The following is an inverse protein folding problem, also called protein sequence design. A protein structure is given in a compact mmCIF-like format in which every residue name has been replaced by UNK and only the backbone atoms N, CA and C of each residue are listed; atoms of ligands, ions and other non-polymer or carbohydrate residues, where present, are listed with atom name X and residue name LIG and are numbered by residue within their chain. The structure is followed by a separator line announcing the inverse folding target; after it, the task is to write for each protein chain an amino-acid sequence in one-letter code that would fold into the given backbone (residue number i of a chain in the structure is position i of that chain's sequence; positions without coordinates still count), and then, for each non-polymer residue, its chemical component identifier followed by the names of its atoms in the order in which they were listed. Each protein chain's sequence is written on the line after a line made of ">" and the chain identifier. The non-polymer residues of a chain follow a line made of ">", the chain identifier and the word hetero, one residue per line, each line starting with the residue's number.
data_IF_789936409996
#
_entry.id   IF_789936409996
#
_cell.length_a   1.000
_cell.length_b   1.000
_cell.length_c   1.000
_cell.angle_alpha   90.00
_cell.angle_beta   90.00
_cell.angle_gamma   90.00
#
_symmetry.space_group_name_H-M   'P 1'
#
loop_
_entity.id
_entity.type
_entity.pdbx_description
1 polymer ?
#
# COMPACT_ATOMS: atom_id res chain seq x y z
N UNK A 1 -9.02 39.79 11.66
CA UNK A 1 -10.11 38.60 12.15
C UNK A 1 -11.00 38.29 10.92
N UNK A 2 -10.76 36.94 10.39
CA UNK A 2 -11.87 36.41 9.80
C UNK A 2 -12.39 34.86 10.46
N UNK A 3 -14.00 34.94 10.18
CA UNK A 3 -14.49 33.95 11.12
C UNK A 3 -14.13 32.79 10.91
N UNK A 4 -13.22 31.73 12.16
CA UNK A 4 -13.23 30.86 12.31
C UNK A 4 -14.85 30.35 12.74
N UNK A 5 -15.61 29.90 12.45
CA UNK A 5 -17.05 29.25 12.79
C UNK A 5 -17.85 28.28 11.71
N UNK A 6 -17.83 26.73 12.50
CA UNK A 6 -19.09 26.08 12.01
C UNK A 6 -19.21 25.34 10.42
N UNK A 7 -18.86 23.95 11.11
CA UNK A 7 -19.48 22.44 10.05
C UNK A 7 -18.75 21.69 9.15
N UNK A 8 -17.13 21.91 9.06
CA UNK A 8 -16.23 20.51 8.96
C UNK A 8 -16.50 19.45 9.11
N UNK A 9 -18.10 18.79 8.98
CA UNK A 9 -18.32 17.18 9.31
C UNK A 9 -19.16 16.60 7.84
N UNK A 10 -18.86 17.16 6.96
CA UNK A 10 -19.28 15.36 6.55
C UNK A 10 -18.38 15.06 5.35
N UNK A 11 -16.83 15.21 4.92
CA UNK A 11 -15.87 15.52 3.73
C UNK A 11 -15.11 14.38 4.78
N UNK A 12 -13.86 14.77 5.96
CA UNK A 12 -13.10 13.91 6.90
C UNK A 12 -13.23 12.72 7.32
N UNK A 13 -15.01 12.75 7.99
CA UNK A 13 -15.59 11.69 8.09
C UNK A 13 -15.48 10.42 7.49
N UNK A 14 -16.16 10.73 6.17
CA UNK A 14 -15.95 9.45 5.25
C UNK A 14 -14.89 8.69 5.33
N UNK A 15 -13.52 9.46 5.66
CA UNK A 15 -12.27 8.29 5.40
C UNK A 15 -11.76 7.53 6.61
N UNK A 16 -12.15 9.20 7.76
CA UNK A 16 -11.68 8.59 9.46
C UNK A 16 -12.57 7.41 9.58
N UNK A 17 -13.74 7.18 9.34
CA UNK A 17 -14.90 6.21 9.52
C UNK A 17 -14.36 4.81 9.00
N UNK A 18 -14.00 4.97 8.01
CA UNK A 18 -13.63 3.40 7.53
C UNK A 18 -12.46 2.70 8.29
N UNK A 19 -11.37 4.44 8.72
CA UNK A 19 -9.77 3.89 9.25
C UNK A 19 -10.38 3.38 10.43
N UNK A 20 -10.93 4.03 11.28
CA UNK A 20 -11.59 3.62 13.05
C UNK A 20 -11.95 2.24 13.16
N UNK A 21 -12.98 2.25 11.62
CA UNK A 21 -14.00 0.67 11.65
C UNK A 21 -12.54 0.13 11.41
N UNK A 22 -11.64 0.22 10.20
CA UNK A 22 -10.83 -0.97 10.29
C UNK A 22 -9.75 -1.14 11.69
N UNK A 23 -9.52 -0.31 12.21
CA UNK A 23 -8.70 -0.06 13.25
C UNK A 23 -8.98 -1.30 14.32
N UNK A 24 -10.24 -0.51 14.76
CA UNK A 24 -11.55 -1.21 15.71
C UNK A 24 -11.41 -2.86 15.04
N UNK A 25 -12.12 -3.13 14.16
CA UNK A 25 -12.05 -4.35 13.91
C UNK A 25 -10.95 -5.64 13.77
N UNK A 26 -9.67 -4.62 13.20
CA UNK A 26 -7.88 -5.42 13.37
C UNK A 26 -7.75 -5.70 14.65
N UNK A 27 -7.97 -4.87 15.86
CA UNK A 27 -7.44 -4.42 17.06
C UNK A 27 -8.50 -6.24 17.81
N UNK A 28 -10.29 -5.81 17.66
CA UNK A 28 -10.90 -6.61 18.25
C UNK A 28 -10.67 -8.28 17.69
N UNK A 29 -10.24 -8.00 16.65
CA UNK A 29 -9.31 -9.39 16.09
C UNK A 29 -8.51 -10.02 16.87
N UNK A 30 -7.18 -9.13 16.97
CA UNK A 30 -6.28 -9.46 17.11
C UNK A 30 -5.93 -9.92 18.60
N UNK A 31 -7.26 -8.87 19.82
CA UNK A 31 -7.41 -9.45 21.04
C UNK A 31 -8.65 -11.06 21.24
N UNK A 32 -8.86 -11.53 20.11
CA UNK A 32 -9.49 -12.07 19.99
C UNK A 32 -9.12 -13.68 20.94
N UNK A 33 -9.85 -14.53 21.01
CA UNK A 33 -9.14 -15.97 21.82
C UNK A 33 -9.31 -16.52 20.47
N UNK A 34 -9.94 -16.35 19.65
CA UNK A 34 -9.76 -17.22 18.34
C UNK A 34 -8.40 -16.57 17.45
N UNK A 35 -7.98 -15.87 17.58
CA UNK A 35 -6.75 -15.24 17.11
C UNK A 35 -5.16 -16.25 16.99
N UNK A 36 -5.29 -16.72 18.23
CA UNK A 36 -4.72 -17.62 19.12
C UNK A 36 -3.25 -16.78 19.48
N UNK A 37 -2.01 -16.94 18.73
CA UNK A 37 -0.40 -16.63 19.43
C UNK A 37 -0.61 -15.65 18.71
N UNK A 38 -0.78 -14.39 17.99
CA UNK A 38 -0.58 -13.02 17.22
C UNK A 38 -0.10 -12.25 17.70
N UNK A 39 1.19 -12.06 16.98
CA UNK A 39 2.65 -11.18 17.01
C UNK A 39 1.41 -9.73 17.14
N UNK A 40 2.62 -9.19 18.02
CA UNK A 40 2.33 -7.41 18.57
C UNK A 40 3.41 -7.06 17.19
N UNK A 41 4.00 -6.90 16.63
CA UNK A 41 4.60 -5.95 15.65
C UNK A 41 3.56 -6.30 14.61
N UNK A 42 2.56 -6.99 14.28
CA UNK A 42 1.65 -6.76 13.59
C UNK A 42 0.57 -5.94 13.63
N UNK A 43 0.13 -6.07 14.56
CA UNK A 43 -0.96 -4.91 15.41
C UNK A 43 -0.40 -3.30 15.21
N UNK A 44 1.14 -3.14 15.48
CA UNK A 44 2.17 -1.77 15.25
C UNK A 44 2.01 -1.76 13.85
N UNK A 45 2.23 -2.43 12.61
CA UNK A 45 2.41 -1.87 11.37
C UNK A 45 1.08 -1.78 11.54
N UNK A 46 -0.11 -2.46 11.12
CA UNK A 46 -1.76 -1.98 10.93
C UNK A 46 -1.71 -0.40 11.22
N UNK A 47 -1.38 -0.36 12.77
CA UNK A 47 -2.10 1.43 13.10
C UNK A 47 -0.81 1.89 12.50
N UNK A 48 0.09 2.14 12.51
CA UNK A 48 0.93 2.70 11.61
C UNK A 48 0.70 3.05 10.74
N UNK A 49 0.28 1.49 9.30
CA UNK A 49 -0.17 2.32 7.74
C UNK A 49 -1.23 2.94 8.26
N UNK A 50 -2.11 2.41 9.00
CA UNK A 50 -3.29 3.48 8.94
C UNK A 50 -3.20 4.97 9.24
N UNK A 51 -2.65 4.85 10.28
CA UNK A 51 -2.01 6.60 10.55
C UNK A 51 -1.32 7.15 9.82
N UNK A 52 -0.48 6.39 9.04
CA UNK A 52 0.41 7.23 8.02
C UNK A 52 -0.84 7.48 6.87
N UNK A 53 -1.94 6.71 6.51
CA UNK A 53 -2.44 7.44 5.71
C UNK A 53 -3.67 8.29 6.27
N UNK A 54 -4.15 8.27 7.36
CA UNK A 54 -4.69 9.14 8.00
C UNK A 54 -3.52 10.65 7.77
N UNK A 55 -2.99 10.28 7.82
CA UNK A 55 -1.71 11.55 8.30
C UNK A 55 -1.75 12.51 6.95
N UNK A 56 -2.25 11.56 5.53
CA UNK A 56 -2.13 12.27 4.40
C UNK A 56 -3.37 13.24 4.32
N UNK A 57 -4.28 12.61 4.69
CA UNK A 57 -6.02 12.73 4.61
C UNK A 57 -5.98 13.95 5.68
N UNK A 58 -5.68 14.10 6.67
CA UNK A 58 -6.06 14.88 8.15
C UNK A 58 -5.00 16.12 7.99
N UNK A 59 -5.12 16.94 8.08
CA UNK A 59 -4.53 18.76 8.40
C UNK A 59 -3.60 18.03 9.76
N UNK A 60 -2.01 18.58 9.49
CA UNK A 60 -1.68 19.52 8.86
C UNK A 60 -0.91 19.18 7.11
N UNK A 61 -0.63 18.25 7.16
CA UNK A 61 0.14 17.73 5.88
C UNK A 61 -0.55 17.66 4.85
N UNK A 62 -2.39 17.27 4.67
CA UNK A 62 -3.13 18.31 3.78
C UNK A 62 -2.43 19.89 3.37
N UNK A 63 -2.54 20.63 4.56
CA UNK A 63 -2.35 21.95 3.82
C UNK A 63 -1.33 22.22 3.53
N UNK A 64 -0.19 21.78 4.03
CA UNK A 64 1.47 21.69 3.96
C UNK A 64 1.88 21.30 2.10
N UNK A 65 0.85 20.27 1.94
CA UNK A 65 1.08 19.57 0.67
C UNK A 65 0.30 20.38 -0.49
N UNK A 66 -0.55 21.55 0.18
CA UNK A 66 -0.68 22.57 -1.09
C UNK A 66 0.29 23.30 -1.37
N UNK A 67 1.07 24.03 -0.58
CA UNK A 67 2.14 24.90 -0.69
C UNK A 67 3.44 24.43 -0.64
N UNK A 68 4.11 23.10 -0.80
CA UNK A 68 4.92 22.72 -0.75
C UNK A 68 4.89 21.78 -1.73
N UNK A 69 5.40 21.08 -2.78
CA UNK A 69 5.47 20.29 -3.82
C UNK A 69 6.29 19.09 -3.48
N UNK A 70 7.23 19.51 -2.54
CA UNK A 70 8.17 18.35 -1.62
C UNK A 70 7.55 17.30 -0.67
N UNK A 71 6.52 17.94 -0.12
CA UNK A 71 5.46 17.77 1.14
C UNK A 71 4.45 16.74 0.16
N UNK A 72 4.12 17.56 -1.06
CA UNK A 72 2.95 16.90 -1.41
C UNK A 72 3.58 15.55 -2.47
N UNK A 73 4.91 15.51 -2.50
CA UNK A 73 5.55 14.16 -3.00
C UNK A 73 5.77 13.02 -2.05
N UNK A 74 5.91 13.90 -0.23
CA UNK A 74 5.89 12.74 0.57
C UNK A 74 5.21 12.08 1.32
N UNK A 75 3.80 13.19 1.15
CA UNK A 75 2.80 12.35 1.15
C UNK A 75 1.99 11.68 0.45
N UNK A 76 2.13 11.56 -0.70
CA UNK A 76 2.15 10.34 -1.96
C UNK A 76 2.94 9.40 -1.93
N UNK A 77 3.85 9.37 -1.31
CA UNK A 77 4.76 8.09 -1.50
C UNK A 77 4.43 7.34 -0.17
N UNK A 78 4.02 7.99 1.51
CA UNK A 78 3.27 7.41 1.91
C UNK A 78 2.56 7.01 2.05
N UNK A 79 1.27 7.38 1.33
CA UNK A 79 -0.20 6.85 0.72
C UNK A 79 0.13 5.81 -0.14
N UNK A 80 1.39 5.61 -1.44
CA UNK A 80 1.31 4.25 -2.48
C UNK A 80 2.07 3.75 -2.23
N UNK A 81 3.25 3.55 -0.77
CA UNK A 81 3.93 2.91 -0.64
C UNK A 81 4.23 2.11 0.46
N UNK A 82 4.57 3.34 1.62
CA UNK A 82 4.57 2.84 3.04
C UNK A 82 3.74 2.45 3.76
N UNK A 83 2.17 3.01 3.77
CA UNK A 83 0.99 2.60 4.41
C UNK A 83 1.20 1.23 3.59
N UNK A 84 0.70 1.18 2.23
CA UNK A 84 0.63 -0.56 1.66
C UNK A 84 1.19 -1.32 2.32
N UNK A 85 2.77 -1.57 2.50
CA UNK A 85 3.65 -1.99 2.82
C UNK A 85 3.31 -2.63 3.95
N UNK A 86 2.94 -1.37 5.05
CA UNK A 86 2.62 -2.01 6.30
C UNK A 86 1.31 -2.66 6.48
N UNK A 87 0.35 -2.10 5.96
CA UNK A 87 -0.78 -3.06 5.76
C UNK A 87 -0.57 -4.04 5.56
N UNK A 88 0.05 -4.51 3.71
CA UNK A 88 0.51 -6.19 3.73
C UNK A 88 0.89 -6.85 4.99
N UNK A 89 1.68 -6.14 5.62
CA UNK A 89 3.03 -7.17 7.01
C UNK A 89 2.09 -7.41 7.72
N UNK A 90 1.19 -6.69 7.92
CA UNK A 90 0.34 -7.07 8.83
C UNK A 90 -1.07 -8.03 8.83
N UNK A 91 -0.55 -8.10 7.58
CA UNK A 91 -1.64 -9.92 7.34
C UNK A 91 -3.30 -9.80 7.96
N UNK A 92 -3.85 -8.56 7.13
CA UNK A 92 -5.22 -8.23 7.84
C UNK A 92 -6.26 -9.74 7.09
N UNK A 93 -6.34 -9.69 6.45
CA UNK A 93 -7.20 -11.06 5.59
C UNK A 93 -6.82 -12.27 6.61
N UNK A 94 -5.86 -12.74 6.75
CA UNK A 94 -5.53 -14.03 7.48
C UNK A 94 -6.12 -13.74 9.47
N UNK A 95 -5.79 -12.59 9.26
CA UNK A 95 -6.27 -12.49 10.73
C UNK A 95 -7.73 -12.49 10.81
N UNK A 96 -8.46 -11.63 10.17
CA UNK A 96 -10.12 -11.91 9.61
C UNK A 96 -10.59 -13.15 9.35
N UNK A 97 -9.76 -14.23 8.53
CA UNK A 97 -10.24 -15.84 8.30
C UNK A 97 -10.48 -16.02 9.44
N UNK A 98 -9.27 -15.78 10.56
CA UNK A 98 -9.16 -16.87 11.98
C UNK A 98 -10.54 -16.44 12.62
N UNK A 99 -11.15 -15.51 12.99
CA UNK A 99 -11.75 -14.66 13.94
C UNK A 99 -13.00 -14.67 13.48
N UNK A 100 -13.06 -14.51 12.11
CA UNK A 100 -14.56 -14.57 11.37
C UNK A 100 -14.99 -15.85 11.15
N UNK A 101 -16.76 -15.99 11.94
CA UNK A 101 -17.07 -17.31 11.85
C UNK A 101 -17.11 -18.04 10.34
N UNK A 102 -17.66 -19.57 10.74
CA UNK A 102 -17.74 -20.13 9.32
C UNK A 102 -18.24 -19.71 7.91
N UNK A 103 -19.81 -19.18 8.31
CA UNK A 103 -20.52 -18.37 7.07
C UNK A 103 -19.42 -16.64 6.42
N UNK A 104 -19.15 -16.26 7.16
CA UNK A 104 -18.26 -14.87 6.67
C UNK A 104 -16.92 -15.28 6.28
N UNK A 105 -16.74 -16.34 7.10
CA UNK A 105 -15.01 -16.60 6.58
C UNK A 105 -15.39 -16.97 5.05
N UNK A 106 -16.35 -17.88 5.01
CA UNK A 106 -16.48 -18.99 3.50
C UNK A 106 -16.60 -17.30 2.42
N UNK A 107 -17.42 -16.67 2.53
CA UNK A 107 -17.87 -15.22 1.68
C UNK A 107 -16.57 -14.82 1.31
N UNK A 108 -15.95 -14.17 2.31
CA UNK A 108 -14.54 -13.43 2.07
C UNK A 108 -13.87 -14.91 1.08
N UNK A 109 -13.56 -15.73 1.32
CA UNK A 109 -12.52 -16.85 0.99
C UNK A 109 -13.08 -17.13 -0.49
N UNK A 110 -15.15 -16.83 -0.96
CA UNK A 110 -15.29 -16.94 -2.20
C UNK A 110 -14.63 -15.57 -2.31
N UNK A 111 -14.81 -14.65 -2.43
CA UNK A 111 -14.31 -13.11 -3.11
C UNK A 111 -13.36 -12.97 -3.14
N UNK A 112 -12.54 -13.25 -2.20
CA UNK A 112 -10.82 -13.77 -2.84
C UNK A 112 -10.36 -14.52 -3.94
N UNK A 113 -11.11 -15.54 -3.65
CA UNK A 113 -11.03 -16.77 -5.12
C UNK A 113 -12.00 -16.22 -6.52
N UNK A 114 -12.77 -14.73 -6.51
CA UNK A 114 -13.23 -14.34 -7.65
C UNK A 114 -12.16 -14.16 -8.82
N UNK A 115 -12.63 -14.07 -10.22
CA UNK A 115 -11.56 -13.46 -11.22
C UNK A 115 -11.62 -12.23 -11.25
N UNK A 116 -12.54 -11.05 -10.55
CA UNK A 116 -11.63 -9.82 -10.22
C UNK A 116 -10.63 -9.90 -9.21
N UNK A 117 -10.70 -10.19 -8.33
CA UNK A 117 -9.50 -10.51 -7.44
C UNK A 117 -8.46 -11.23 -8.04
N UNK A 118 -8.64 -11.92 -8.79
CA UNK A 118 -7.50 -12.46 -10.20
C UNK A 118 -6.70 -12.08 -10.80
N UNK A 119 -7.76 -10.91 -11.18
CA UNK A 119 -7.16 -10.00 -12.11
C UNK A 119 -6.50 -8.59 -11.31
N UNK A 120 -6.70 -8.56 -10.31
CA UNK A 120 -6.44 -7.24 -9.50
C UNK A 120 -5.04 -7.66 -8.78
N UNK A 121 -4.92 -9.16 -8.45
CA UNK A 121 -3.95 -9.49 -7.78
C UNK A 121 -2.68 -10.32 -8.44
N UNK A 122 -3.10 -10.32 -9.91
CA UNK A 122 -1.68 -10.44 -10.81
C UNK A 122 -0.47 -9.31 -10.78
N UNK A 123 0.86 -9.21 -10.64
CA UNK A 123 1.36 -8.59 -10.65
C UNK A 123 1.55 -7.49 -11.64
N UNK A 124 1.35 -7.76 -12.70
CA UNK A 124 1.52 -7.08 -14.26
C UNK A 124 0.04 -6.02 -13.60
N UNK A 125 -0.96 -6.47 -13.61
CA UNK A 125 -1.82 -5.73 -13.18
C UNK A 125 -2.13 -4.90 -12.16
N UNK A 126 -1.73 -4.91 -11.28
CA UNK A 126 -1.31 -4.54 -10.14
C UNK A 126 0.19 -3.02 -10.30
N UNK A 127 0.82 -3.32 -11.38
CA UNK A 127 2.03 -2.44 -11.44
C UNK A 127 1.37 -1.54 -12.08
N UNK A 128 0.62 -1.83 -13.22
CA UNK A 128 0.31 -1.15 -14.36
C UNK A 128 -0.80 0.08 -13.61
N UNK A 129 -1.42 -0.49 -12.84
CA UNK A 129 -2.61 0.11 -11.88
C UNK A 129 -1.80 1.41 -10.96
N UNK A 130 -0.87 1.17 -10.15
CA UNK A 130 0.43 1.65 -9.67
C UNK A 130 1.32 3.16 -10.60
N UNK A 131 1.93 2.37 -11.20
CA UNK A 131 2.94 3.35 -11.78
C UNK A 131 1.99 4.41 -13.17
N UNK A 132 0.90 3.46 -13.58
CA UNK A 132 0.34 4.40 -14.58
C UNK A 132 -0.62 5.45 -13.81
N UNK A 133 -1.39 4.55 -12.57
CA UNK A 133 -1.88 6.13 -11.68
C UNK A 133 -0.85 7.53 -11.20
N UNK A 134 0.49 7.01 -10.75
CA UNK A 134 1.46 8.19 -10.79
C UNK A 134 1.68 8.98 -12.41
N UNK A 135 1.87 8.27 -12.91
CA UNK A 135 2.32 8.83 -14.40
C UNK A 135 0.92 10.27 -14.58
N UNK A 136 0.00 9.27 -14.62
CA UNK A 136 -1.24 10.11 -14.83
C UNK A 136 -1.28 11.55 -13.69
N UNK A 137 -0.81 10.93 -12.54
CA UNK A 137 -1.36 12.15 -11.77
C UNK A 137 -0.12 13.49 -12.10
N UNK A 138 1.23 12.72 -12.51
CA UNK A 138 2.21 13.89 -12.44
C UNK A 138 2.04 14.48 -13.75
N UNK A 139 1.98 13.63 -15.10
CA UNK A 139 1.77 13.87 -16.57
C UNK A 139 0.63 14.95 -16.84
N UNK A 140 -0.93 15.03 -16.00
CA UNK A 140 -1.95 15.43 -16.67
C UNK A 140 -2.01 16.32 -15.44
N UNK A 141 -3.28 17.27 -15.90
CA UNK A 141 -3.54 18.08 -14.81
C UNK A 141 -4.57 17.70 -13.75
N UNK A 142 -4.24 16.40 -13.63
CA UNK A 142 -5.22 15.74 -12.27
C UNK A 142 -4.39 16.33 -11.40
N UNK A 143 -3.24 16.31 -11.10
CA UNK A 143 -2.47 17.40 -9.93
C UNK A 143 -3.16 18.53 -9.90
N UNK A 144 -3.27 19.44 -10.54
CA UNK A 144 -3.94 20.88 -10.08
C UNK A 144 -5.75 20.18 -9.95
N UNK A 145 -6.42 19.54 -10.43
CA UNK A 145 -7.68 18.80 -10.28
C UNK A 145 -7.68 18.63 -8.83
N UNK A 146 -7.05 17.56 -7.96
CA UNK A 146 -6.61 17.34 -6.66
C UNK A 146 -6.54 18.14 -5.85
N UNK A 147 -5.47 19.99 -5.89
CA UNK A 147 -5.37 20.88 -5.41
C UNK A 147 -6.87 21.30 -5.19
N UNK A 148 -7.24 21.58 -6.66
CA UNK A 148 -8.68 22.55 -6.31
C UNK A 148 -10.14 21.70 -5.84
N UNK A 149 -10.26 20.54 -5.28
CA UNK A 149 -11.25 19.94 -5.50
C UNK A 149 -11.27 19.07 -4.47
N UNK A 150 -11.44 18.92 -3.62
CA UNK A 150 -11.27 17.71 -2.26
C UNK A 150 -11.87 16.46 -2.54
N UNK A 151 -12.92 16.13 -3.32
CA UNK A 151 -13.41 15.00 -3.70
C UNK A 151 -12.21 14.47 -4.74
N UNK A 152 -11.42 14.87 -5.49
CA UNK A 152 -10.76 14.22 -6.28
C UNK A 152 -9.10 13.86 -5.83
N UNK A 153 -9.12 14.72 -4.72
CA UNK A 153 -8.06 14.53 -3.51
C UNK A 153 -8.10 13.41 -2.54
N UNK A 154 -9.21 12.75 -2.41
CA UNK A 154 -9.39 11.85 -2.14
C UNK A 154 -9.39 10.98 -3.11
N UNK A 155 -10.23 10.56 -4.54
CA UNK A 155 -10.10 9.76 -5.36
C UNK A 155 -8.82 9.37 -5.28
N UNK A 156 -7.70 10.01 -5.75
CA UNK A 156 -6.67 10.04 -6.47
C UNK A 156 -6.01 9.08 -5.07
N UNK A 157 -6.01 9.91 -3.51
CA UNK A 157 -4.84 9.22 -2.37
C UNK A 157 -5.85 7.55 -2.48
N UNK A 158 -7.46 7.49 -2.73
CA UNK A 158 -7.73 6.16 -2.66
C UNK A 158 -6.98 5.11 -3.44
N UNK A 159 -7.03 5.69 -4.73
CA UNK A 159 -6.35 4.68 -5.80
C UNK A 159 -5.39 4.75 -5.81
N UNK A 160 -3.96 5.46 -5.00
CA UNK A 160 -2.73 5.21 -4.55
C UNK A 160 -2.57 4.13 -3.70
N UNK A 161 -3.58 3.91 -2.36
CA UNK A 161 -3.22 3.49 -1.48
C UNK A 161 -4.28 1.85 -1.86
N UNK A 162 -4.99 1.97 -3.19
CA UNK A 162 -5.45 0.57 -3.10
C UNK A 162 -4.35 0.26 -4.32
N UNK A 163 -4.32 0.75 -5.25
CA UNK A 163 -3.31 0.21 -6.17
C UNK A 163 -1.48 0.01 -5.57
N UNK A 164 -0.83 0.66 -4.64
CA UNK A 164 0.37 0.39 -4.17
C UNK A 164 -0.06 -0.99 -2.99
N UNK A 165 -1.44 -0.84 -2.53
CA UNK A 165 -1.77 -2.02 -1.70
C UNK A 165 -1.93 -3.41 -2.67
N UNK A 166 -2.65 -3.53 -3.37
CA UNK A 166 -2.11 -4.66 -4.78
C UNK A 166 -1.32 -5.08 -5.01
N UNK A 167 -0.33 -3.64 -5.72
CA UNK A 167 0.97 -4.06 -5.87
C UNK A 167 1.75 -4.90 -4.81
N UNK A 168 1.96 -4.09 -3.36
CA UNK A 168 2.58 -4.52 -2.34
C UNK A 168 1.86 -6.29 -2.19
N UNK A 169 0.60 -7.05 -2.07
CA UNK A 169 0.03 -7.99 -2.09
C UNK A 169 0.71 -8.70 -3.30
N UNK A 170 0.67 -8.34 -4.22
CA UNK A 170 0.91 -9.33 -5.71
C UNK A 170 2.73 -9.41 -5.63
N UNK A 171 3.39 -8.74 -4.81
CA UNK A 171 4.79 -8.72 -4.67
C UNK A 171 5.43 -9.79 -3.49
N UNK A 172 4.94 -9.16 -2.52
CA UNK A 172 5.20 -9.91 -1.02
C UNK A 172 4.14 -10.98 -0.81
N UNK A 173 2.68 -10.30 -0.66
CA UNK A 173 1.63 -11.25 -0.35
C UNK A 173 1.60 -13.04 0.45
N UNK A 174 1.90 -12.56 1.79
CA UNK A 174 1.97 -14.07 2.99
C UNK A 174 0.99 -14.41 2.99
N UNK A 175 -0.36 -13.51 2.57
CA UNK A 175 -1.88 -13.63 3.20
C UNK A 175 -1.94 -14.82 1.82
N UNK A 176 -3.35 -16.26 2.52
CA UNK A 176 -3.52 -16.96 1.62
C UNK A 176 -4.26 -16.35 0.38
N UNK A 177 -3.19 -16.10 -0.97
CA UNK A 177 -3.78 -16.44 -2.34
C UNK A 177 -3.68 -17.45 -3.38
N UNK A 178 -4.69 -17.83 -3.52
CA UNK A 178 -5.22 -18.85 -4.41
C UNK A 178 -4.41 -18.71 -5.77
N UNK A 179 -3.91 -17.88 -6.06
CA UNK A 179 -3.82 -17.36 -7.26
C UNK A 179 -1.92 -16.88 -7.97
N UNK A 180 -1.17 -17.25 -6.67
CA UNK A 180 0.03 -16.46 -6.68
C UNK A 180 1.01 -16.99 -7.64
N UNK A 181 1.44 -15.58 -7.85
CA UNK A 181 2.07 -15.56 -8.98
C UNK A 181 3.71 -16.23 -9.12
N UNK A 182 4.11 -16.88 -10.19
CA UNK A 182 5.53 -17.43 -9.78
C UNK A 182 6.51 -16.73 -9.45
N UNK A 183 7.82 -16.57 -8.75
CA UNK A 183 8.75 -16.26 -8.40
C UNK A 183 9.13 -15.49 -9.38
N UNK A 184 10.06 -15.40 -10.49
CA UNK A 184 10.34 -15.23 -11.70
C UNK A 184 9.40 -14.01 -12.05
N UNK A 185 7.78 -14.44 -12.22
CA UNK A 185 7.30 -12.97 -12.90
C UNK A 185 6.98 -11.54 -11.62
N UNK A 186 7.06 -12.42 -10.65
CA UNK A 186 7.11 -11.08 -9.36
C UNK A 186 8.50 -10.16 -9.34
N UNK A 187 9.41 -11.23 -9.44
CA UNK A 187 11.19 -10.54 -9.54
C UNK A 187 10.65 -9.43 -10.39
N UNK A 188 10.65 -9.98 -11.83
CA UNK A 188 10.54 -9.03 -13.03
C UNK A 188 9.51 -7.81 -12.94
N UNK A 189 8.48 -7.96 -12.58
CA UNK A 189 7.53 -7.03 -12.34
C UNK A 189 8.11 -6.06 -10.99
N UNK A 190 8.92 -6.38 -10.41
CA UNK A 190 9.53 -5.50 -9.30
C UNK A 190 10.35 -4.94 -9.64
N UNK A 191 11.60 -5.29 -10.88
CA UNK A 191 12.44 -4.51 -11.21
C UNK A 191 11.64 -3.54 -12.69
N UNK A 192 10.82 -3.89 -12.94
CA UNK A 192 10.17 -2.98 -14.10
C UNK A 192 8.97 -1.64 -13.27
N UNK A 193 8.98 -2.19 -12.14
CA UNK A 193 8.22 -1.26 -11.75
C UNK A 193 9.23 -0.32 -10.72
N UNK A 194 10.28 -0.85 -10.22
CA UNK A 194 11.34 0.41 -9.72
C UNK A 194 12.18 1.14 -10.94
N UNK A 195 12.34 0.52 -12.21
CA UNK A 195 12.91 1.18 -12.93
C UNK A 195 11.60 2.21 -13.85
N UNK A 196 10.61 1.71 -13.76
CA UNK A 196 9.40 3.01 -14.35
C UNK A 196 9.18 4.30 -12.52
N UNK A 197 9.17 3.84 -11.50
CA UNK A 197 9.19 5.01 -10.62
C UNK A 197 10.79 5.61 -10.69
N UNK A 198 11.84 5.10 -10.68
CA UNK A 198 12.98 5.81 -10.87
C UNK A 198 12.71 7.03 -12.19
N UNK A 199 12.45 6.71 -13.37
CA UNK A 199 12.30 7.22 -14.58
C UNK A 199 11.31 8.22 -14.40
N UNK A 200 10.18 8.18 -13.39
CA UNK A 200 9.37 9.53 -13.16
C UNK A 200 9.73 10.07 -12.34
N UNK A 201 10.54 9.80 -11.29
CA UNK A 201 11.48 11.11 -10.49
C UNK A 201 12.16 11.40 -11.11
N UNK A 202 12.87 11.18 -11.85
CA UNK A 202 13.76 11.58 -13.03
C UNK A 202 13.44 12.49 -13.86
N UNK A 203 12.10 11.98 -14.71
CA UNK A 203 10.88 12.98 -15.22
C UNK A 203 10.50 14.26 -14.41
N UNK A 204 10.05 14.32 -13.34
CA UNK A 204 9.87 15.14 -12.43
C UNK A 204 10.39 16.48 -12.51
N UNK A 205 12.24 16.04 -11.80
CA UNK A 205 13.38 16.53 -12.08
C UNK A 205 13.81 17.41 -14.00
N UNK A 206 13.83 16.58 -14.55
CA UNK A 206 13.76 17.10 -15.66
C UNK A 206 13.04 18.17 -16.28
N UNK A 207 11.66 17.64 -16.10
CA UNK A 207 10.36 17.93 -16.64
C UNK A 207 9.49 18.69 -15.56
N UNK A 208 9.52 19.49 -14.98
CA UNK A 208 8.69 19.45 -14.12
C UNK A 208 7.09 19.86 -14.14
N UNK A 209 6.06 19.54 -13.67
CA UNK A 209 5.06 19.53 -14.11
C UNK A 209 4.41 21.10 -13.97
N UNK A 210 3.56 21.14 -14.82
CA UNK A 210 3.14 22.63 -15.17
C UNK A 210 3.09 23.36 -13.65
N UNK A 211 3.05 24.51 -13.13
CA UNK A 211 2.35 25.38 -12.21
C UNK A 211 3.51 25.38 -11.15
N UNK A 212 4.53 24.49 -11.09
CA UNK A 212 5.68 24.07 -10.00
C UNK A 212 6.93 24.44 -10.47
N UNK A 213 7.57 25.48 -9.18
CA UNK A 213 8.87 26.02 -9.70
C UNK A 213 9.52 25.31 -9.61
N UNK A 214 11.20 25.48 -10.65
CA UNK A 214 12.02 24.19 -10.67
C UNK A 214 12.65 23.36 -9.54
N UNK A 215 12.81 24.70 -8.29
CA UNK A 215 13.55 24.46 -6.81
C UNK A 215 12.77 23.69 -6.22
N UNK A 216 11.50 23.50 -6.22
CA UNK A 216 9.79 22.35 -5.69
C UNK A 216 10.30 21.69 -6.47
N UNK A 217 10.31 21.30 -7.95
CA UNK A 217 10.28 20.01 -8.29
C UNK A 217 11.44 19.35 -8.18
N UNK A 218 12.34 20.19 -7.73
CA UNK A 218 13.91 19.11 -7.43
C UNK A 218 13.22 18.59 -6.16
N UNK A 219 13.22 19.06 -5.05
CA UNK A 219 13.26 18.84 -3.58
C UNK A 219 12.17 17.68 -3.75
N UNK A 220 10.86 17.77 -4.40
CA UNK A 220 9.76 16.35 -4.77
C UNK A 220 10.21 15.54 -5.23
N UNK A 221 11.51 15.70 -6.63
CA UNK A 221 11.35 14.35 -7.11
C UNK A 221 12.65 13.87 -6.18
N UNK A 222 13.54 14.25 -5.34
CA UNK A 222 14.56 13.48 -4.66
C UNK A 222 13.84 12.98 -3.17
N UNK A 223 12.53 13.81 -3.20
CA UNK A 223 11.64 12.98 -1.59
C UNK A 223 11.60 11.46 -2.51
N UNK A 224 10.89 11.88 -3.60
CA UNK A 224 10.20 10.35 -4.35
C UNK A 224 11.12 9.59 -5.04
N UNK A 225 12.42 9.73 -5.40
CA UNK A 225 13.60 9.18 -5.55
C UNK A 225 13.74 8.31 -4.40
N UNK A 226 14.79 8.88 -3.29
CA UNK A 226 15.06 8.33 -1.94
C UNK A 226 14.61 7.68 -1.32
N UNK A 227 13.05 8.54 -0.98
CA UNK A 227 11.81 7.44 -0.06
C UNK A 227 11.39 7.11 -1.01
N UNK A 228 11.47 6.36 -1.93
CA UNK A 228 10.83 5.42 -3.12
C UNK A 228 11.82 3.76 -2.86
N UNK A 229 12.98 4.79 -2.94
CA UNK A 229 14.03 4.00 -2.97
C UNK A 229 14.20 2.70 -1.42
N UNK A 230 14.03 3.75 -0.70
CA UNK A 230 14.13 2.97 0.60
C UNK A 230 12.92 1.48 0.64
N UNK A 231 11.71 2.06 0.34
CA UNK A 231 10.77 1.34 0.30
C UNK A 231 11.16 0.24 -0.60
N UNK A 232 11.75 0.35 -2.12
CA UNK A 232 11.73 -0.97 -2.77
C UNK A 232 13.02 -1.65 -2.12
N UNK A 233 14.35 -1.58 -1.47
CA UNK A 233 14.98 -1.70 -1.09
C UNK A 233 14.72 -2.99 -0.20
N UNK A 234 13.35 -2.58 0.76
CA UNK A 234 12.75 -3.54 1.45
C UNK A 234 11.82 -4.50 0.87
N UNK A 235 11.25 -4.41 -0.13
CA UNK A 235 10.41 -5.21 -1.29
C UNK A 235 11.37 -5.96 -1.50
N UNK A 236 12.12 -5.62 -1.63
CA UNK A 236 13.44 -6.70 -2.76
C UNK A 236 14.13 -7.74 -1.34
N UNK A 237 14.27 -7.17 -0.42
CA UNK A 237 15.15 -7.94 0.76
C UNK A 237 14.11 -8.96 0.91
N UNK A 238 12.54 -8.60 0.91
CA UNK A 238 11.52 -9.28 1.70
C UNK A 238 11.54 -10.49 0.78
N UNK A 239 11.43 -10.04 -0.69
CA UNK A 239 11.34 -10.78 -1.71
C UNK A 239 12.06 -12.45 -1.75
N UNK A 240 13.70 -12.02 -1.66
CA UNK A 240 14.66 -12.70 -1.75
C UNK A 240 15.01 -13.31 -0.64
N UNK A 241 14.49 -12.88 0.94
CA UNK A 241 14.04 -13.60 2.00
C UNK A 241 13.04 -15.04 1.46
N UNK A 242 12.48 -14.40 1.16
CA UNK A 242 10.79 -15.60 0.56
C UNK A 242 11.53 -16.67 0.01
N UNK A 243 12.34 -16.25 -1.34
CA UNK A 243 13.06 -17.43 -2.00
C UNK A 243 13.76 -18.24 -1.14
N UNK A 244 14.95 -17.37 -0.61
CA UNK A 244 15.87 -18.34 0.14
C UNK A 244 15.01 -19.29 0.93
N UNK A 245 14.24 -19.01 2.20
CA UNK A 245 13.72 -19.61 2.54
C UNK A 245 12.40 -20.65 2.22
N UNK A 246 12.33 -20.69 0.92
CA UNK A 246 11.62 -22.00 -0.37
C UNK A 246 12.43 -22.67 -1.19
N UNK A 247 13.68 -22.32 -0.95
CA UNK A 247 14.90 -22.45 -1.73
C UNK A 247 16.13 -23.93 -0.17
N UNK A 248 15.17 -23.31 0.74
CA UNK A 248 15.94 -24.30 1.33
C UNK A 248 15.77 -26.11 1.17
N UNK A 249 16.39 -26.91 1.26
CA UNK A 249 16.31 -28.24 1.08
C UNK A 249 15.28 -28.44 2.07
N UNK A 250 14.54 -28.83 1.91
CA UNK A 250 13.64 -29.70 2.72
C UNK A 250 14.54 -31.23 3.08
N UNK A 251 14.88 -30.76 4.32
CA UNK A 251 15.60 -32.05 5.37
C UNK A 251 14.59 -33.57 4.93
N UNK A 252 14.96 -34.39 3.95
CA UNK A 252 14.01 -35.63 4.59
C UNK A 252 14.73 -36.28 5.49
N UNK A 253 13.61 -36.02 6.75
CA UNK A 253 14.05 -36.76 7.96
C UNK A 253 13.62 -38.39 7.13
N UNK A 254 14.75 -39.05 7.00
CA UNK A 254 14.55 -40.24 6.74
C UNK A 254 13.71 -40.90 7.51
N UNK A 255 12.24 -41.35 7.56
CA UNK A 255 11.54 -42.42 8.30
C UNK A 255 11.86 -43.65 7.84
N UNK A 256 12.96 -43.81 9.01
CA UNK A 256 13.54 -45.35 8.97
C UNK A 256 12.16 -46.49 9.32
N UNK A 257 11.74 -47.44 7.97
CA UNK A 257 11.47 -48.61 8.40
C UNK A 257 11.79 -49.39 9.52
N UNK A 258 10.84 -49.44 10.88
CA UNK A 258 10.59 -50.41 11.26
C UNK A 258 9.91 -51.40 11.03
N UNK A 259 10.04 -52.67 9.59
CA UNK A 259 9.70 -53.60 10.15
C UNK A 259 10.52 -54.52 10.72
N UNK A 260 9.26 -54.64 11.72
CA UNK A 260 9.77 -56.07 12.58
C UNK A 260 8.83 -56.12 13.46
#
# INVERSE_FOLDING_TARGET
>A
MHSHGEGGFPAESLFFIPAVVALVAYWAGALSPRSGSWPWHRTVFFTLGVAAVLATVLNPLAELSHTDFAVLSFSHLLAGMVSPLLLVLSRPFTLALRTLDVYPARRLSRLLRSGFVRFLGNPVTAAVLNTGGMILMFRTGLLDAMQDSMPVHWLVTFHLLAAGYLFTASIIGRDPSPHRAGYRLRAVVLILSIAAHNILAKGIYADPPPGIEPAAAEQGALVMYYGGAAVEIVLIVLLCRQWYQWSRPRSRIASGTRHQ
#
